data_IF_781268676628
#
_entry.id   IF_781268676628
#
_cell.length_a   1.000
_cell.length_b   1.000
_cell.length_c   1.000
_cell.angle_alpha   90.00
_cell.angle_beta   90.00
_cell.angle_gamma   90.00
#
_symmetry.space_group_name_H-M   'P 1'
#
loop_
_entity.id
_entity.type
_entity.pdbx_description
1 polymer ?
#
# COMPACT_ATOMS: atom_id res chain seq x y z
N UNK A 1 5.19 -29.54 28.06
CA UNK A 1 5.26 -28.38 26.79
C UNK A 1 4.50 -27.65 25.94
N UNK A 2 3.64 -26.86 26.18
CA UNK A 2 2.77 -26.48 25.18
C UNK A 2 1.82 -25.51 25.61
N UNK A 3 2.42 -24.47 25.01
CA UNK A 3 1.85 -22.86 24.27
C UNK A 3 1.48 -22.36 25.13
N UNK A 4 2.01 -21.39 25.47
CA UNK A 4 2.34 -19.86 25.90
C UNK A 4 3.35 -19.18 24.73
N UNK A 5 2.70 -19.11 23.49
CA UNK A 5 1.77 -17.97 22.94
C UNK A 5 1.98 -16.69 23.47
N UNK A 6 3.12 -16.20 23.79
CA UNK A 6 4.11 -14.97 24.12
C UNK A 6 4.28 -14.20 22.38
N UNK A 7 2.99 -13.72 22.08
CA UNK A 7 3.35 -12.30 21.78
C UNK A 7 1.90 -11.37 22.10
N UNK A 8 1.95 -11.40 22.97
CA UNK A 8 0.86 -9.81 23.50
C UNK A 8 1.91 -8.61 22.74
N UNK A 9 0.60 -8.63 21.96
CA UNK A 9 0.58 -6.97 21.19
C UNK A 9 -1.03 -6.43 21.11
N UNK A 10 -1.46 -6.58 22.10
CA UNK A 10 -3.06 -6.20 22.01
C UNK A 10 -2.89 -4.66 22.02
N UNK A 11 -2.84 -4.00 20.77
CA UNK A 11 -2.85 -2.90 20.54
C UNK A 11 -4.32 -2.69 20.72
N UNK A 12 -5.11 -2.26 21.49
CA UNK A 12 -6.24 -1.61 22.16
C UNK A 12 -6.56 -0.53 21.02
N UNK A 13 -7.03 -0.84 19.63
CA UNK A 13 -7.34 -0.13 18.60
C UNK A 13 -8.71 -0.52 18.46
N UNK A 14 -9.91 0.08 18.15
CA UNK A 14 -11.30 -0.45 18.01
C UNK A 14 -10.66 -2.06 16.65
N UNK A 15 -11.33 -2.92 16.63
CA UNK A 15 -11.55 -3.98 15.39
C UNK A 15 -11.27 -3.41 13.72
N UNK A 16 -12.01 -2.26 13.77
CA UNK A 16 -12.32 -0.99 12.90
C UNK A 16 -10.67 -0.54 12.58
N UNK A 17 -10.23 0.30 13.33
CA UNK A 17 -8.89 0.94 13.25
C UNK A 17 -7.91 0.27 12.50
N UNK A 18 -7.76 -1.14 12.95
CA UNK A 18 -6.54 -2.32 12.79
C UNK A 18 -7.00 -2.94 11.58
N UNK A 19 -8.31 -2.69 11.08
CA UNK A 19 -8.95 -2.96 9.60
C UNK A 19 -8.57 -2.32 8.93
N UNK A 20 -8.63 -1.19 9.20
CA UNK A 20 -8.38 -0.03 8.37
C UNK A 20 -6.99 0.35 8.01
N UNK A 21 -6.03 0.28 8.74
CA UNK A 21 -4.55 0.58 9.00
C UNK A 21 -4.27 -0.87 7.59
N UNK A 22 -4.90 -2.35 8.15
CA UNK A 22 -4.13 -3.21 7.11
C UNK A 22 -4.55 -3.48 6.09
N UNK A 23 -6.04 -2.32 5.65
CA UNK A 23 -6.37 -2.21 4.46
C UNK A 23 -5.47 -1.14 3.54
N UNK A 24 -5.34 -0.18 4.13
CA UNK A 24 -4.28 1.02 3.64
C UNK A 24 -3.01 0.50 3.92
N UNK A 25 -2.31 -0.11 4.44
CA UNK A 25 -1.33 -0.82 4.29
C UNK A 25 -0.97 -2.06 2.98
N UNK A 26 -2.11 -2.84 2.53
CA UNK A 26 -2.04 -3.72 1.64
C UNK A 26 -2.18 -2.43 0.12
N UNK A 27 -3.04 -1.73 0.22
CA UNK A 27 -3.28 -0.88 -1.03
C UNK A 27 -2.01 0.10 -0.98
N UNK A 28 -1.27 0.77 -0.12
CA UNK A 28 -0.23 1.43 -0.59
C UNK A 28 0.74 0.20 -0.71
N UNK A 29 1.25 -0.70 -0.27
CA UNK A 29 1.91 -1.79 -0.93
C UNK A 29 1.82 -1.92 -2.42
N UNK A 30 0.73 -2.37 -2.97
CA UNK A 30 0.51 -3.20 -4.12
C UNK A 30 0.15 -1.95 -4.93
N UNK A 31 0.00 -0.64 -4.57
CA UNK A 31 -0.02 0.32 -5.46
C UNK A 31 1.63 1.35 -5.83
N UNK A 32 2.04 0.94 -4.82
CA UNK A 32 3.44 1.20 -4.48
C UNK A 32 4.68 0.28 -5.47
N UNK A 33 4.12 -0.79 -5.58
CA UNK A 33 5.22 -1.88 -6.14
C UNK A 33 4.51 -1.90 -7.51
N UNK A 34 3.13 -1.31 -8.08
CA UNK A 34 2.89 -1.60 -9.39
C UNK A 34 3.58 0.19 -9.70
N UNK A 35 3.30 0.81 -8.87
CA UNK A 35 3.73 2.11 -9.62
C UNK A 35 5.23 2.30 -10.17
N UNK A 36 6.12 1.86 -8.57
CA UNK A 36 7.80 1.93 -8.53
C UNK A 36 7.95 1.25 -10.35
N UNK A 37 7.10 -0.19 -10.25
CA UNK A 37 7.35 -1.12 -12.00
C UNK A 37 7.17 -0.43 -13.00
N UNK A 38 5.95 0.25 -13.08
CA UNK A 38 5.54 1.42 -14.35
C UNK A 38 6.37 2.37 -14.18
N UNK A 39 6.70 3.17 -13.17
CA UNK A 39 7.51 4.12 -13.30
C UNK A 39 8.62 3.90 -13.80
N UNK A 40 9.59 2.76 -13.38
CA UNK A 40 11.11 2.51 -13.97
C UNK A 40 11.16 2.11 -15.41
N UNK A 41 10.37 1.60 -15.55
CA UNK A 41 9.51 1.05 -17.39
C UNK A 41 9.52 2.00 -17.83
N UNK A 42 8.44 2.98 -17.59
CA UNK A 42 8.15 4.19 -18.32
C UNK A 42 9.51 5.41 -18.37
N UNK A 43 10.23 5.91 -17.39
CA UNK A 43 11.36 6.21 -17.17
C UNK A 43 12.42 6.15 -18.07
N UNK A 44 12.73 4.63 -17.92
CA UNK A 44 13.94 4.19 -19.01
C UNK A 44 13.48 4.30 -20.50
N UNK A 45 12.00 3.70 -20.38
CA UNK A 45 11.62 3.76 -22.62
C UNK A 45 10.82 4.83 -22.88
N UNK A 46 10.41 5.65 -22.14
CA UNK A 46 10.11 6.97 -22.89
C UNK A 46 10.46 8.00 -22.36
N UNK A 47 10.78 8.04 -21.30
CA UNK A 47 11.84 9.89 -21.01
C UNK A 47 13.05 9.86 -20.74
N UNK A 48 13.65 8.55 -21.25
CA UNK A 48 15.48 7.95 -20.88
C UNK A 48 15.57 8.57 -19.11
N UNK A 49 14.77 9.15 -18.32
CA UNK A 49 14.65 9.51 -17.04
C UNK A 49 14.11 8.74 -16.13
N UNK A 50 15.34 8.35 -15.22
CA UNK A 50 14.34 7.22 -14.34
C UNK A 50 13.59 8.22 -13.60
N UNK A 51 14.49 9.36 -12.99
CA UNK A 51 13.86 10.51 -12.37
C UNK A 51 12.77 10.84 -12.22
N UNK A 52 12.60 10.78 -13.37
CA UNK A 52 10.94 11.60 -13.84
C UNK A 52 10.01 9.99 -13.86
N UNK A 53 10.58 9.04 -14.42
CA UNK A 53 9.43 7.93 -14.47
C UNK A 53 9.39 7.33 -12.97
N UNK A 54 10.39 7.46 -11.87
CA UNK A 54 10.06 7.14 -10.53
C UNK A 54 8.96 8.26 -10.02
N UNK A 55 9.16 9.48 -10.28
CA UNK A 55 8.47 10.38 -9.42
C UNK A 55 7.20 10.45 -10.02
N UNK A 56 6.59 9.75 -11.50
CA UNK A 56 5.11 9.96 -12.16
C UNK A 56 4.64 8.26 -11.60
N UNK A 57 5.55 7.29 -11.07
CA UNK A 57 5.48 5.99 -10.89
C UNK A 57 5.22 5.87 -9.33
N UNK A 58 5.66 6.89 -8.27
CA UNK A 58 5.24 6.83 -7.40
C UNK A 58 4.34 8.04 -6.97
N UNK A 59 4.14 8.43 -7.45
CA UNK A 59 2.68 9.51 -7.57
C UNK A 59 1.78 8.90 -7.58
N UNK A 60 1.22 7.94 -9.23
CA UNK A 60 0.79 7.05 -9.10
C UNK A 60 0.07 6.05 -8.41
N UNK A 61 1.57 5.14 -7.94
CA UNK A 61 1.11 4.23 -7.20
C UNK A 61 0.56 4.55 -5.98
N UNK A 62 0.68 5.60 -5.37
CA UNK A 62 0.62 5.81 -3.97
C UNK A 62 -0.50 6.49 -4.03
N UNK A 63 -1.46 6.84 -5.26
CA UNK A 63 -2.92 7.88 -5.09
C UNK A 63 -3.62 6.27 -5.62
N UNK A 64 -3.00 5.58 -6.47
CA UNK A 64 -4.03 4.11 -6.70
C UNK A 64 -4.01 3.22 -5.26
N UNK A 65 -3.39 3.35 -4.40
CA UNK A 65 -2.80 2.62 -3.33
C UNK A 65 -3.64 2.74 -2.49
N UNK A 66 -3.31 4.45 -1.66
CA UNK A 66 -4.45 5.30 -0.97
C UNK A 66 -5.72 4.87 -1.06
N UNK A 67 -6.08 5.40 -2.60
CA UNK A 67 -7.76 4.84 -3.38
C UNK A 67 -8.01 3.37 -2.89
N UNK A 68 -7.78 2.51 -3.03
CA UNK A 68 -7.43 1.67 -3.08
C UNK A 68 -8.10 0.48 -1.35
N UNK A 69 -7.08 1.35 -0.45
CA UNK A 69 -6.91 1.08 0.96
C UNK A 69 -8.39 1.85 1.21
N UNK A 70 -8.78 3.32 0.98
CA UNK A 70 -9.71 3.93 1.53
C UNK A 70 -11.33 2.89 0.92
N UNK A 71 -11.14 3.04 -0.19
CA UNK A 71 -12.29 2.70 -0.82
C UNK A 71 -12.56 1.01 -0.61
N UNK A 72 -11.71 0.27 0.08
CA UNK A 72 -12.13 -0.80 0.60
C UNK A 72 -12.85 -1.32 1.49
N UNK A 73 -12.95 -0.19 2.09
CA UNK A 73 -13.64 0.57 3.37
C UNK A 73 -14.80 0.81 3.44
N UNK A 74 -15.16 1.76 2.52
CA UNK A 74 -16.50 2.29 1.70
C UNK A 74 -17.46 0.50 1.23
N UNK A 75 -17.10 -0.43 1.27
CA UNK A 75 -17.77 -1.39 0.76
C UNK A 75 -18.53 -2.73 1.47
N UNK A 76 -18.60 -1.93 2.72
CA UNK A 76 -18.70 -3.14 3.86
C UNK A 76 -20.16 -2.64 4.63
N UNK A 77 -21.59 -3.36 4.07
CA UNK A 77 -22.72 -2.53 4.39
C UNK A 77 -22.84 -2.97 6.23
#
# INVERSE_FOLDING_TARGET
MGKDQENSEEAGGSPTDKALTTSLSVGLSVGLSLGTALGIVLGMTVFDNLALGLALGLGFGTAIGAGAGIGAWRGRP
#
